data_IF_486822750346
#
_entry.id   IF_486822750346
#
_cell.length_a   1.000
_cell.length_b   1.000
_cell.length_c   1.000
_cell.angle_alpha   90.00
_cell.angle_beta   90.00
_cell.angle_gamma   90.00
#
_symmetry.space_group_name_H-M   'P 1'
#
loop_
_entity.id
_entity.type
_entity.pdbx_description
1 polymer ?
#
# COMPACT_ATOMS: atom_id res chain seq x y z
N UNK A 1 19.00 18.32 -31.87
CA UNK A 1 19.10 16.67 -31.62
C UNK A 1 19.59 16.14 -30.20
N UNK A 2 20.52 17.03 -29.03
CA UNK A 2 20.42 16.86 -27.85
C UNK A 2 19.34 16.57 -26.91
N UNK A 3 18.27 17.41 -26.94
CA UNK A 3 16.91 18.02 -26.62
C UNK A 3 16.32 16.37 -26.91
N UNK A 4 15.83 16.03 -27.62
CA UNK A 4 15.07 15.17 -28.04
C UNK A 4 15.29 13.99 -27.37
N UNK A 5 16.54 13.62 -27.58
CA UNK A 5 17.33 11.90 -26.85
C UNK A 5 16.93 12.08 -25.54
N UNK A 6 17.67 13.47 -24.99
CA UNK A 6 17.14 13.49 -23.27
C UNK A 6 16.10 13.34 -23.30
N UNK A 7 14.64 13.66 -23.59
CA UNK A 7 13.58 13.26 -23.44
C UNK A 7 12.97 12.10 -23.29
N UNK A 8 13.48 11.35 -24.66
CA UNK A 8 12.80 10.06 -24.76
C UNK A 8 13.55 9.06 -23.43
N UNK A 9 14.65 9.27 -22.99
CA UNK A 9 15.86 8.55 -22.15
C UNK A 9 14.97 9.09 -20.76
N UNK A 10 14.61 10.30 -20.08
CA UNK A 10 13.22 10.51 -19.38
C UNK A 10 12.20 9.88 -19.41
N UNK A 11 11.63 10.06 -20.18
CA UNK A 11 10.00 8.74 -20.41
C UNK A 11 10.23 7.57 -20.35
N UNK A 12 12.07 6.87 -20.81
CA UNK A 12 12.01 5.54 -20.36
C UNK A 12 11.95 4.98 -19.19
N UNK A 13 12.09 5.60 -17.77
CA UNK A 13 12.98 6.05 -17.05
C UNK A 13 11.29 6.08 -15.80
N UNK A 14 10.57 6.72 -16.37
CA UNK A 14 9.43 6.68 -15.74
C UNK A 14 8.85 5.74 -16.10
N UNK A 15 8.74 5.01 -16.87
CA UNK A 15 7.89 3.97 -17.10
C UNK A 15 8.94 2.47 -16.50
N UNK A 16 10.00 3.02 -16.26
CA UNK A 16 10.54 1.46 -15.63
C UNK A 16 10.23 1.85 -14.26
N UNK A 17 10.30 2.99 -13.83
CA UNK A 17 9.89 3.14 -12.05
C UNK A 17 8.44 2.91 -12.13
N UNK A 18 7.13 3.19 -12.74
CA UNK A 18 5.85 2.51 -13.06
C UNK A 18 5.97 1.20 -12.89
N UNK A 19 6.91 0.30 -13.86
CA UNK A 19 6.69 -1.05 -13.93
C UNK A 19 7.01 -1.65 -12.36
N UNK A 20 7.82 -0.56 -11.82
CA UNK A 20 8.55 -1.37 -10.22
C UNK A 20 7.80 -1.21 -9.68
N UNK A 21 7.06 -0.03 -9.22
CA UNK A 21 5.79 -0.03 -8.34
C UNK A 21 4.74 -0.64 -8.50
N UNK A 22 4.35 -1.36 -9.16
CA UNK A 22 3.55 -1.88 -10.02
C UNK A 22 1.97 -1.09 -10.21
N UNK A 23 2.33 0.38 -11.04
CA UNK A 23 1.44 1.44 -11.38
C UNK A 23 0.60 0.57 -12.55
N UNK A 24 -0.93 0.92 -12.97
CA UNK A 24 -1.25 0.74 -14.10
C UNK A 24 -0.75 1.70 -15.06
N UNK A 25 -0.53 0.65 -16.17
CA UNK A 25 -1.13 -0.35 -16.83
C UNK A 25 0.02 -1.83 -16.79
N UNK A 26 1.08 -1.11 -15.98
CA UNK A 26 2.12 -2.20 -15.83
C UNK A 26 1.90 -3.08 -14.57
N UNK A 27 0.93 -2.70 -14.16
CA UNK A 27 0.45 -3.95 -12.40
C UNK A 27 0.64 -5.63 -13.20
N UNK A 28 0.35 -5.65 -14.10
CA UNK A 28 -0.21 -7.02 -14.57
C UNK A 28 1.02 -8.57 -13.85
N UNK A 29 2.33 -8.28 -13.66
CA UNK A 29 3.05 -8.97 -13.06
C UNK A 29 2.80 -9.46 -11.37
N UNK A 30 3.06 -7.91 -10.85
CA UNK A 30 2.67 -8.16 -9.80
C UNK A 30 1.79 -9.33 -9.02
N UNK A 31 0.35 -9.64 -8.87
CA UNK A 31 -0.46 -10.53 -8.41
C UNK A 31 0.23 -11.52 -8.78
N UNK A 32 0.84 -12.47 -9.65
CA UNK A 32 1.03 -13.94 -9.90
C UNK A 32 2.48 -13.86 -9.35
N UNK A 33 3.80 -13.10 -9.61
CA UNK A 33 5.07 -13.28 -8.66
C UNK A 33 4.27 -13.25 -7.34
N UNK A 34 3.81 -12.56 -6.22
CA UNK A 34 3.36 -12.46 -5.00
C UNK A 34 2.80 -14.06 -5.13
N UNK A 35 1.70 -14.61 -5.57
CA UNK A 35 1.29 -15.77 -5.18
C UNK A 35 2.29 -17.04 -5.72
N UNK A 36 3.23 -16.81 -6.13
CA UNK A 36 4.29 -17.29 -6.40
C UNK A 36 5.44 -17.68 -5.71
N UNK A 37 6.06 -17.04 -5.28
CA UNK A 37 7.22 -16.62 -4.40
C UNK A 37 6.83 -16.91 -2.88
N UNK A 38 7.90 -17.12 -2.16
CA UNK A 38 8.41 -17.61 -0.89
C UNK A 38 7.54 -15.87 -0.18
N UNK A 39 7.07 -15.88 1.21
CA UNK A 39 6.48 -14.84 1.62
C UNK A 39 7.08 -13.87 1.91
N UNK A 40 8.78 -14.16 2.77
CA UNK A 40 9.31 -13.24 3.10
C UNK A 40 10.00 -12.30 1.86
N UNK A 41 10.09 -13.35 0.69
CA UNK A 41 10.94 -12.32 -0.65
C UNK A 41 9.55 -11.17 -1.10
N UNK A 42 8.62 -11.65 -0.99
CA UNK A 42 7.47 -10.78 -1.27
C UNK A 42 7.10 -9.56 -0.84
N UNK A 43 7.17 -9.68 0.95
CA UNK A 43 7.72 -8.90 1.93
C UNK A 43 8.33 -7.69 1.39
N UNK A 44 9.89 -8.21 1.19
CA UNK A 44 10.63 -7.61 0.85
C UNK A 44 10.37 -6.48 -0.88
N UNK A 45 9.84 -7.07 -1.68
CA UNK A 45 9.22 -6.65 -2.87
C UNK A 45 8.53 -5.68 -2.66
N UNK A 46 7.73 -5.72 -1.97
CA UNK A 46 5.99 -5.07 -1.86
C UNK A 46 6.49 -3.78 -0.62
N UNK A 47 7.58 -3.85 -0.20
CA UNK A 47 7.70 -2.95 0.86
C UNK A 47 9.66 -2.03 0.61
N UNK A 48 10.39 -2.74 0.70
CA UNK A 48 11.75 -2.09 -0.02
C UNK A 48 11.79 -1.35 -1.39
N UNK A 49 11.74 -2.06 -2.22
CA UNK A 49 11.57 -2.26 -3.82
C UNK A 49 10.71 -1.22 -3.88
N UNK A 50 9.49 -1.06 -3.61
CA UNK A 50 8.81 0.07 -3.90
C UNK A 50 8.84 1.30 -3.27
N UNK A 51 9.74 1.44 -2.50
CA UNK A 51 10.33 2.67 -1.25
C UNK A 51 11.03 3.30 -2.50
N UNK A 52 12.26 2.30 -2.85
CA UNK A 52 13.14 3.07 -3.41
C UNK A 52 12.44 3.71 -4.47
N UNK A 53 11.68 2.87 -5.18
CA UNK A 53 11.36 3.67 -6.65
C UNK A 53 10.57 4.79 -6.07
N UNK A 54 9.84 5.09 -5.46
CA UNK A 54 8.62 6.19 -4.90
C UNK A 54 9.86 7.18 -4.36
N UNK A 55 10.55 7.30 -3.59
CA UNK A 55 11.28 8.03 -3.28
C UNK A 55 12.28 8.61 -4.69
N UNK A 56 12.89 7.95 -5.57
CA UNK A 56 13.44 8.23 -7.13
C UNK A 56 12.50 8.95 -7.69
N UNK A 57 11.10 8.51 -7.71
CA UNK A 57 9.67 9.20 -8.82
C UNK A 57 9.71 10.45 -7.93
N UNK A 58 9.52 10.66 -6.72
CA UNK A 58 9.43 12.04 -5.82
C UNK A 58 10.30 12.70 -5.91
N UNK A 59 11.89 12.16 -5.86
CA UNK A 59 13.18 13.45 -6.46
C UNK A 59 12.75 13.62 -7.86
N UNK A 60 12.84 12.88 -8.48
CA UNK A 60 12.41 12.91 -9.96
C UNK A 60 11.37 14.42 -10.23
N UNK A 61 10.36 14.49 -9.32
CA UNK A 61 9.56 15.22 -9.81
C UNK A 61 9.69 16.49 -8.70
N UNK A 62 10.51 16.76 -7.40
CA UNK A 62 11.13 17.47 -7.26
C UNK A 62 11.83 18.66 -8.03
N UNK A 63 12.67 18.21 -8.18
CA UNK A 63 13.80 18.55 -9.25
C UNK A 63 12.98 19.05 -10.47
N UNK A 64 11.62 18.17 -10.94
CA UNK A 64 12.29 18.68 -12.44
C UNK A 64 10.53 19.24 -12.85
N UNK A 65 10.05 19.68 -11.33
CA UNK A 65 8.51 20.33 -11.24
C UNK A 65 8.07 21.46 -11.69
N UNK A 66 9.02 22.40 -12.68
CA UNK A 66 8.84 23.55 -13.87
C UNK A 66 8.72 23.29 -14.66
N UNK A 67 9.22 21.87 -15.39
CA UNK A 67 9.38 21.79 -16.71
C UNK A 67 8.42 20.64 -17.14
N UNK A 68 8.12 19.88 -16.45
CA UNK A 68 8.05 18.53 -16.88
C UNK A 68 6.37 18.08 -16.47
N UNK A 69 5.71 18.79 -15.22
CA UNK A 69 4.61 18.67 -14.39
C UNK A 69 3.58 18.76 -15.61
N UNK A 70 3.53 19.92 -16.13
CA UNK A 70 2.52 20.69 -17.17
C UNK A 70 2.21 19.52 -18.17
N UNK A 71 3.39 18.76 -18.92
CA UNK A 71 3.20 18.05 -20.09
C UNK A 71 3.09 16.64 -19.84
N UNK A 72 3.43 16.52 -18.35
CA UNK A 72 2.76 14.59 -17.68
C UNK A 72 1.49 14.67 -17.42
N UNK A 73 1.06 15.75 -16.71
CA UNK A 73 0.14 16.36 -15.41
C UNK A 73 -1.22 14.84 -16.17
N UNK A 74 -1.32 14.78 -17.47
CA UNK A 74 -2.21 14.05 -18.21
C UNK A 74 -2.24 12.95 -18.09
N UNK A 75 -0.60 12.33 -18.23
CA UNK A 75 -0.35 10.85 -18.23
C UNK A 75 -0.49 10.41 -17.24
N UNK A 76 0.09 11.08 -16.02
CA UNK A 76 -0.07 10.85 -14.46
C UNK A 76 -0.85 10.64 -13.56
N UNK A 77 -2.32 11.11 -14.30
CA UNK A 77 -3.56 11.46 -13.98
C UNK A 77 -4.27 10.14 -14.61
N UNK A 78 -3.97 9.71 -15.66
CA UNK A 78 -4.44 8.88 -16.93
C UNK A 78 -4.04 7.27 -15.87
N UNK A 79 -2.51 7.36 -15.62
CA UNK A 79 -1.91 6.38 -14.85
C UNK A 79 -2.37 6.22 -12.82
N UNK A 80 -2.39 6.98 -12.47
CA UNK A 80 -3.05 7.03 -10.89
C UNK A 80 -4.47 6.29 -11.58
N UNK A 81 -5.40 6.71 -11.96
CA UNK A 81 -6.69 6.44 -11.86
C UNK A 81 -7.06 5.04 -12.63
N UNK A 82 -6.22 4.64 -13.83
CA UNK A 82 -6.26 3.13 -13.98
C UNK A 82 -5.54 2.54 -12.96
N UNK A 83 -4.35 2.88 -12.40
CA UNK A 83 -4.12 2.04 -10.90
C UNK A 83 -5.09 2.28 -9.54
N UNK A 84 -6.12 3.05 -9.61
CA UNK A 84 -7.15 2.67 -8.64
C UNK A 84 -8.37 2.10 -8.86
N UNK A 85 -8.51 2.38 -10.00
CA UNK A 85 -9.86 1.53 -10.87
C UNK A 85 -9.49 -0.27 -11.10
N UNK A 86 -8.37 -0.30 -11.72
CA UNK A 86 -8.06 -1.72 -12.03
C UNK A 86 -7.98 -2.23 -11.00
N UNK A 87 -7.29 -1.87 -9.67
CA UNK A 87 -6.92 -2.36 -8.77
C UNK A 87 -7.94 -2.43 -7.92
N UNK A 88 -8.81 -1.81 -7.59
CA UNK A 88 -10.14 -2.60 -7.17
C UNK A 88 -10.87 -2.86 -7.58
N UNK A 89 -11.15 -3.12 -8.77
CA UNK A 89 -11.93 -3.68 -9.51
C UNK A 89 -11.20 -5.44 -9.68
N UNK A 90 -9.77 -5.49 -9.79
CA UNK A 90 -9.67 -7.22 -9.34
C UNK A 90 -9.52 -7.70 -8.27
N UNK A 91 -9.12 -6.88 -7.46
CA UNK A 91 -9.01 -7.19 -5.67
C UNK A 91 -10.20 -7.44 -5.21
N UNK A 92 -11.42 -7.17 -5.49
CA UNK A 92 -12.69 -7.79 -5.13
C UNK A 92 -12.83 -9.00 -5.46
N UNK A 93 -12.56 -9.67 -6.63
CA UNK A 93 -12.72 -10.68 -6.69
C UNK A 93 -11.47 -12.01 -6.81
N UNK A 94 -10.88 -11.57 -5.32
CA UNK A 94 -9.68 -12.30 -5.17
C UNK A 94 -9.81 -13.47 -4.68
N UNK A 95 -9.61 -14.80 -4.46
CA UNK A 95 -9.85 -15.52 -3.39
C UNK A 95 -8.18 -16.34 -3.13
N UNK A 96 -7.38 -15.37 -2.97
CA UNK A 96 -6.00 -15.46 -2.80
C UNK A 96 -5.58 -14.29 -1.92
N UNK A 97 -4.61 -14.27 -0.69
CA UNK A 97 -4.46 -13.33 -0.04
C UNK A 97 -3.29 -12.53 -0.40
N UNK A 98 -2.69 -13.44 -1.21
CA UNK A 98 -1.08 -12.80 -1.62
C UNK A 98 -1.23 -11.95 -2.83
N UNK A 99 -2.40 -12.50 -3.42
CA UNK A 99 -2.90 -11.55 -4.79
C UNK A 99 -3.92 -10.17 -4.56
N UNK A 100 -4.54 -10.46 -3.29
CA UNK A 100 -5.74 -9.69 -2.70
C UNK A 100 -4.23 -8.35 -2.20
N UNK A 101 -3.73 -8.81 -1.76
CA UNK A 101 -2.31 -7.51 -1.52
C UNK A 101 -1.65 -6.85 -2.32
N UNK A 102 -1.50 -7.71 -3.77
CA UNK A 102 -0.72 -7.47 -4.70
C UNK A 102 -1.62 -6.66 -5.21
N UNK A 103 -2.67 -6.49 -6.11
CA UNK A 103 -3.85 -5.49 -6.33
C UNK A 103 -3.80 -4.63 -5.16
N UNK A 104 -4.31 -4.40 -3.88
CA UNK A 104 -4.25 -3.39 -3.14
C UNK A 104 -2.83 -2.64 -3.35
N UNK A 105 -1.90 -3.35 -3.26
CA UNK A 105 -0.39 -2.50 -3.60
C UNK A 105 -0.48 -1.59 -5.23
N UNK A 106 -1.49 -2.12 -5.73
CA UNK A 106 -1.30 -1.35 -7.16
C UNK A 106 -2.58 0.09 -6.68
N UNK A 107 -3.20 -0.27 -6.16
CA UNK A 107 -3.82 1.29 -5.26
C UNK A 107 -3.43 2.00 -4.79
N UNK A 108 -2.95 1.50 -3.65
CA UNK A 108 -1.95 2.07 -2.86
C UNK A 108 -0.75 2.62 -3.73
N UNK A 109 -0.60 2.43 -4.86
CA UNK A 109 0.57 3.15 -5.79
C UNK A 109 -0.57 4.46 -6.63
N UNK A 110 -1.34 4.02 -7.00
CA UNK A 110 -2.07 5.19 -7.06
C UNK A 110 -2.38 6.07 -6.34
N UNK A 111 -2.49 6.07 -4.94
CA UNK A 111 -2.58 7.12 -3.99
C UNK A 111 -1.24 7.80 -3.80
N UNK A 112 -0.39 7.48 -3.64
CA UNK A 112 1.56 7.89 -3.79
C UNK A 112 1.80 8.51 -4.97
N UNK A 113 1.15 7.91 -5.87
CA UNK A 113 1.41 8.56 -7.11
C UNK A 113 0.59 10.08 -7.20
N UNK A 114 -0.49 10.11 -7.15
CA UNK A 114 -1.23 11.31 -7.12
C UNK A 114 -0.52 12.57 -5.84
N UNK A 115 -0.10 12.08 -4.51
CA UNK A 115 0.60 13.21 -3.78
C UNK A 115 2.06 13.54 -4.64
N UNK A 116 2.47 12.49 -5.27
CA UNK A 116 4.11 13.07 -5.61
C UNK A 116 4.07 14.29 -7.35
N UNK A 117 3.00 13.80 -7.30
CA UNK A 117 2.49 14.36 -9.15
C UNK A 117 1.82 15.73 -8.52
N UNK A 118 1.49 16.26 -7.39
CA UNK A 118 0.68 17.44 -7.23
C UNK A 118 1.76 18.20 -6.20
N UNK A 119 2.68 19.25 -6.55
CA UNK A 119 3.44 19.86 -5.70
C UNK A 119 4.15 19.53 -4.55
N UNK A 120 4.72 20.56 -3.74
CA UNK A 120 6.00 19.54 -2.61
C UNK A 120 4.88 18.91 -1.46
N UNK A 121 3.70 19.49 -1.02
CA UNK A 121 3.28 19.20 0.11
C UNK A 121 2.33 17.43 -0.13
N UNK A 122 2.33 17.62 -1.13
CA UNK A 122 2.16 16.40 -1.80
C UNK A 122 3.08 15.34 -2.03
N UNK A 123 4.44 15.44 -2.36
CA UNK A 123 5.39 14.87 -1.87
C UNK A 123 5.27 14.38 -0.61
N UNK A 124 5.38 15.78 0.40
CA UNK A 124 5.48 15.28 1.80
C UNK A 124 4.71 14.01 2.36
N UNK A 125 3.11 14.74 1.67
CA UNK A 125 2.14 13.50 2.30
C UNK A 125 2.02 12.16 1.48
N UNK A 126 2.76 12.09 0.29
CA UNK A 126 3.40 10.58 -0.26
C UNK A 126 4.20 9.91 0.35
N UNK A 127 5.48 10.33 1.03
CA UNK A 127 6.44 10.28 2.38
C UNK A 127 5.86 9.81 3.14
N UNK A 128 4.94 10.51 4.02
CA UNK A 128 4.22 9.79 5.08
C UNK A 128 3.22 8.94 4.65
N UNK A 129 2.96 8.46 3.95
CA UNK A 129 2.02 8.32 3.64
C UNK A 129 2.55 6.19 3.30
N UNK A 130 3.70 6.46 2.77
CA UNK A 130 4.46 5.43 2.06
C UNK A 130 5.24 4.94 3.39
N UNK A 131 5.36 5.55 4.02
CA UNK A 131 5.55 4.95 5.62
C UNK A 131 4.81 4.03 6.42
N UNK A 132 3.80 5.04 6.68
CA UNK A 132 2.38 3.88 7.44
C UNK A 132 2.37 2.80 6.36
N UNK A 133 2.13 3.11 5.13
CA UNK A 133 1.95 1.61 4.09
C UNK A 133 2.91 0.62 4.58
N UNK A 134 4.10 0.70 4.31
CA UNK A 134 5.10 0.06 4.84
C UNK A 134 5.08 -0.90 6.14
N UNK A 135 5.27 0.09 6.95
CA UNK A 135 4.17 -0.47 8.43
C UNK A 135 3.83 -1.46 8.64
N UNK A 136 2.18 -1.04 7.69
CA UNK A 136 1.11 -2.20 8.05
C UNK A 136 1.38 -3.50 6.94
N UNK A 137 2.37 -3.23 6.13
CA UNK A 137 2.70 -4.19 4.70
C UNK A 137 3.65 -5.38 5.86
N UNK A 138 4.92 -5.06 6.21
CA UNK A 138 5.57 -5.98 7.13
C UNK A 138 4.56 -6.58 8.19
N UNK A 139 3.68 -6.31 8.76
CA UNK A 139 3.38 -6.64 10.01
C UNK A 139 2.29 -7.37 9.34
N UNK A 140 1.36 -7.80 7.84
CA UNK A 140 0.84 -8.52 7.45
C UNK A 140 1.85 -9.50 7.20
N UNK A 141 2.87 -9.10 6.21
CA UNK A 141 3.86 -10.54 5.27
C UNK A 141 4.30 -11.14 6.40
N UNK A 142 4.69 -10.51 7.68
CA UNK A 142 5.01 -11.24 8.93
C UNK A 142 4.35 -12.42 9.40
N UNK A 143 3.07 -11.70 9.52
CA UNK A 143 1.23 -13.00 10.23
C UNK A 143 1.83 -14.15 8.82
N UNK A 144 1.62 -13.68 7.70
CA UNK A 144 1.60 -14.67 6.17
C UNK A 144 2.85 -15.58 6.73
N UNK A 145 4.24 -15.23 6.88
CA UNK A 145 5.04 -15.90 7.13
C UNK A 145 5.28 -17.27 8.33
N UNK A 146 4.07 -16.41 9.56
CA UNK A 146 3.89 -17.63 10.91
C UNK A 146 3.16 -18.22 10.13
N UNK A 147 2.17 -17.86 9.30
CA UNK A 147 0.79 -18.98 9.11
C UNK A 147 1.55 -19.74 8.00
N UNK A 148 2.27 -19.38 7.17
CA UNK A 148 2.71 -20.29 6.25
C UNK A 148 3.79 -21.39 6.56
N UNK A 149 4.67 -21.22 7.37
CA UNK A 149 5.16 -22.10 8.02
C UNK A 149 4.64 -23.21 9.15
N UNK A 150 3.12 -22.90 9.21
CA UNK A 150 2.69 -24.63 10.11
C UNK A 150 0.99 -24.42 9.57
N UNK A 151 0.62 -24.02 8.64
CA UNK A 151 -0.77 -23.99 8.16
C UNK A 151 -0.77 -25.10 6.67
N UNK A 152 -0.29 -24.28 5.78
CA UNK A 152 -0.56 -24.49 4.63
C UNK A 152 0.67 -23.88 3.68
N UNK A 153 0.77 -24.59 2.52
CA UNK A 153 1.39 -23.61 1.17
C UNK A 153 0.28 -22.25 0.33
N UNK A 154 -0.57 -22.93 0.52
CA UNK A 154 -1.99 -21.88 -0.03
C UNK A 154 -2.33 -20.96 0.62
N UNK A 155 -2.27 -19.90 0.37
CA UNK A 155 -2.76 -18.58 0.94
C UNK A 155 -4.32 -18.04 0.76
N UNK A 156 -5.33 -19.44 0.24
CA UNK A 156 -6.43 -18.84 0.20
C UNK A 156 -7.11 -18.18 1.22
N UNK A 157 -8.15 -17.57 1.06
CA UNK A 157 -8.90 -16.85 2.30
C UNK A 157 -9.38 -17.37 3.14
N UNK A 158 -10.09 -18.68 2.53
CA UNK A 158 -10.91 -19.32 3.45
C UNK A 158 -10.29 -20.41 4.25
N UNK A 159 -8.61 -20.52 4.22
CA UNK A 159 -7.83 -21.06 5.22
C UNK A 159 -7.63 -20.45 6.23
N UNK A 160 -7.72 -19.02 6.13
CA UNK A 160 -8.19 -18.13 7.41
C UNK A 160 -9.30 -18.72 8.65
N UNK A 161 -10.02 -19.21 7.79
CA UNK A 161 -11.25 -19.79 8.83
C UNK A 161 -11.02 -20.06 10.28
N UNK A 162 -11.51 -20.08 11.08
CA UNK A 162 -11.17 -20.79 13.11
C UNK A 162 -9.49 -19.76 13.13
N UNK A 163 -9.20 -18.98 12.97
CA UNK A 163 -7.65 -18.10 13.09
C UNK A 163 -7.98 -17.88 14.44
N UNK A 164 -9.13 -17.01 14.89
CA UNK A 164 -9.71 -16.24 16.12
C UNK A 164 -9.28 -17.37 16.82
N UNK A 165 -10.35 -18.39 17.34
CA UNK A 165 -10.56 -19.23 17.48
C UNK A 165 -9.04 -20.27 18.46
N UNK A 166 -8.27 -20.43 17.54
CA UNK A 166 -6.86 -20.44 17.48
C UNK A 166 -5.81 -19.46 18.26
N UNK A 167 -5.85 -18.48 17.71
CA UNK A 167 -5.29 -17.36 18.36
C UNK A 167 -5.94 -16.21 17.91
N UNK A 168 -6.19 -15.59 19.09
CA UNK A 168 -6.72 -14.17 18.99
C UNK A 168 -6.00 -12.85 18.87
N UNK A 169 -4.36 -13.51 18.87
CA UNK A 169 -3.53 -11.94 19.15
C UNK A 169 -3.29 -11.85 17.26
N UNK A 170 -2.89 -12.76 16.66
CA UNK A 170 -2.60 -12.83 15.39
C UNK A 170 -4.02 -12.03 14.43
N UNK A 171 -5.64 -12.78 15.09
CA UNK A 171 -6.24 -12.32 14.36
C UNK A 171 -6.50 -10.49 14.19
N UNK A 172 -6.57 -10.31 15.61
CA UNK A 172 -6.56 -9.04 16.02
C UNK A 172 -5.48 -8.10 15.22
N UNK A 173 -4.45 -8.15 15.80
CA UNK A 173 -3.36 -7.36 14.65
C UNK A 173 -3.57 -7.98 13.40
N UNK A 174 -3.85 -8.91 12.29
CA UNK A 174 -3.87 -8.76 11.16
C UNK A 174 -5.26 -7.63 10.76
N UNK A 175 -6.46 -8.03 11.96
CA UNK A 175 -7.61 -7.04 11.43
C UNK A 175 -7.16 -5.41 11.97
N UNK A 176 -6.11 -5.31 12.62
CA UNK A 176 -5.57 -3.45 12.50
C UNK A 176 -4.69 -3.20 11.25
N UNK A 177 -3.84 -4.42 10.67
CA UNK A 177 -3.04 -3.97 9.50
C UNK A 177 -4.19 -3.85 8.36
N UNK A 178 -5.24 -4.60 8.02
CA UNK A 178 -5.55 -4.75 7.18
C UNK A 178 -6.54 -3.12 7.10
N UNK A 179 -7.29 -3.17 8.49
CA UNK A 179 -8.46 -1.75 8.70
C UNK A 179 -7.36 -0.77 8.30
N UNK A 180 -6.23 -0.61 8.86
CA UNK A 180 -5.44 0.37 8.80
C UNK A 180 -5.25 0.22 6.91
N UNK A 181 -4.55 -0.29 5.80
CA UNK A 181 -4.94 -0.59 4.67
C UNK A 181 -5.89 0.29 4.17
N UNK A 182 -7.12 -0.07 4.83
CA UNK A 182 -8.24 0.35 4.42
C UNK A 182 -8.06 1.88 4.66
N UNK A 183 -7.89 2.45 5.87
CA UNK A 183 -7.66 3.08 5.95
C UNK A 183 -9.13 4.02 6.73
N UNK A 184 -9.22 2.78 8.35
CA UNK A 184 -10.13 2.97 9.16
C UNK A 184 -9.86 4.29 10.27
N UNK A 185 -10.99 5.06 10.15
CA UNK A 185 -10.89 6.46 11.73
C UNK A 185 -9.53 5.64 12.71
N UNK A 186 -8.62 6.48 13.01
CA UNK A 186 -8.19 5.98 13.98
C UNK A 186 -6.73 5.32 13.92
N UNK A 187 -6.96 4.80 12.37
CA UNK A 187 -5.35 4.27 11.88
C UNK A 187 -4.55 5.49 11.14
N UNK A 188 -3.28 4.92 10.99
CA UNK A 188 -2.86 5.85 10.09
C UNK A 188 -2.74 6.04 8.71
N UNK A 189 -3.42 5.05 8.51
CA UNK A 189 -3.84 5.00 7.36
C UNK A 189 -5.02 5.71 6.17
N UNK A 190 -5.83 5.93 7.66
CA UNK A 190 -6.86 6.82 7.17
C UNK A 190 -6.03 8.12 7.08
N UNK A 191 -5.27 8.57 7.99
CA UNK A 191 -4.74 10.04 7.74
C UNK A 191 -4.16 10.47 6.77
N UNK A 192 -3.21 9.20 6.36
CA UNK A 192 -2.61 9.27 5.02
C UNK A 192 -3.50 9.93 3.76
N UNK A 193 -4.67 9.25 4.07
CA UNK A 193 -5.23 9.51 2.67
C UNK A 193 -6.16 10.43 3.17
N UNK A 194 -6.58 10.88 3.66
CA UNK A 194 -7.18 12.14 4.16
C UNK A 194 -6.11 13.59 3.40
N UNK A 195 -4.93 13.62 4.26
CA UNK A 195 -3.79 14.81 3.86
C UNK A 195 -3.52 14.35 2.04
N UNK A 196 -3.43 13.00 1.58
CA UNK A 196 -3.55 13.19 0.28
C UNK A 196 -4.69 13.85 -0.45
N UNK A 197 -6.12 13.48 -0.04
CA UNK A 197 -6.97 13.64 -0.81
C UNK A 197 -7.12 15.69 -0.52
N UNK A 198 -7.11 16.43 0.35
CA UNK A 198 -6.39 17.54 1.06
C UNK A 198 -6.03 18.24 0.58
N UNK A 199 -4.84 17.81 -0.01
CA UNK A 199 -3.59 18.33 -0.98
C UNK A 199 -4.15 18.00 -2.59
N UNK A 200 -5.03 17.15 -2.76
CA UNK A 200 -5.29 16.98 -4.58
C UNK A 200 -7.07 17.92 -4.58
N UNK A 201 -7.92 18.45 -3.48
CA UNK A 201 -8.88 19.44 -3.38
C UNK A 201 -8.05 20.55 -3.60
N UNK A 202 -7.11 21.28 -2.95
CA UNK A 202 -6.26 22.48 -2.72
C UNK A 202 -6.02 22.97 -4.57
N UNK A 203 -5.21 21.44 -5.15
CA UNK A 203 -5.23 21.91 -6.34
C UNK A 203 -6.33 21.41 -7.37
N UNK A 204 -7.33 21.46 -6.88
CA UNK A 204 -8.41 21.48 -7.72
C UNK A 204 -9.19 20.42 -8.81
N UNK A 205 -8.10 19.27 -8.19
CA UNK A 205 -8.14 17.67 -9.31
C UNK A 205 -9.52 17.02 -8.34
N UNK A 206 -10.52 17.74 -8.71
CA UNK A 206 -11.59 17.32 -8.39
C UNK A 206 -12.13 15.44 -8.38
N UNK A 207 -11.72 15.79 -10.11
CA UNK A 207 -11.60 13.85 -10.57
C UNK A 207 -10.96 13.47 -10.11
N UNK A 208 -9.83 13.33 -9.42
CA UNK A 208 -8.92 12.56 -8.35
C UNK A 208 -9.13 11.89 -7.02
N UNK A 209 -9.94 13.28 -6.67
CA UNK A 209 -10.15 13.17 -5.26
C UNK A 209 -11.62 12.41 -5.33
N UNK A 210 -12.33 12.37 -6.45
CA UNK A 210 -14.01 11.64 -6.32
C UNK A 210 -13.33 10.25 -6.69
N UNK A 211 -12.38 9.49 -7.89
CA UNK A 211 -11.76 8.44 -7.79
C UNK A 211 -11.18 7.72 -6.43
N UNK A 212 -10.45 8.39 -5.98
CA UNK A 212 -9.47 7.85 -4.86
C UNK A 212 -10.39 8.10 -3.56
N UNK A 213 -11.52 8.46 -3.18
CA UNK A 213 -12.70 8.17 -2.49
C UNK A 213 -13.61 7.38 -2.75
N UNK A 214 -14.14 6.78 -3.89
CA UNK A 214 -14.68 5.76 -4.64
C UNK A 214 -13.99 4.60 -3.73
N UNK A 215 -12.65 4.59 -4.41
CA UNK A 215 -11.80 3.08 -4.32
C UNK A 215 -11.59 3.11 -3.15
N UNK A 216 -11.59 3.59 -2.18
CA UNK A 216 -11.64 3.85 -0.06
C UNK A 216 -12.92 2.99 -0.15
N UNK A 217 -14.10 3.46 -0.38
CA UNK A 217 -15.45 3.04 -0.14
C UNK A 217 -14.93 1.05 -0.60
N UNK A 218 -14.49 0.91 -2.02
CA UNK A 218 -14.42 -0.59 -2.71
C UNK A 218 -13.52 -1.26 -1.56
N UNK A 219 -12.72 -0.38 -1.09
CA UNK A 219 -11.26 -1.28 -0.30
C UNK A 219 -11.81 -1.45 0.99
N UNK A 220 -12.77 -1.04 1.10
CA UNK A 220 -13.70 -1.73 2.54
C UNK A 220 -14.15 -2.94 2.38
N UNK A 221 -14.72 -3.02 1.35
CA UNK A 221 -15.11 -4.80 0.90
C UNK A 221 -14.34 -5.66 0.83
N UNK A 222 -12.97 -5.70 -0.13
CA UNK A 222 -12.42 -6.64 -0.16
C UNK A 222 -10.75 -6.80 1.01
N UNK A 223 -10.64 -5.85 1.59
CA UNK A 223 -10.63 -5.80 2.94
C UNK A 223 -11.03 -6.54 4.22
N UNK A 224 -12.31 -6.34 4.73
CA UNK A 224 -12.86 -6.43 5.28
C UNK A 224 -13.29 -8.37 5.26
N UNK A 225 -13.34 -8.84 4.32
CA UNK A 225 -13.64 -10.27 3.78
C UNK A 225 -12.90 -10.87 4.29
N UNK A 226 -10.98 -10.79 4.09
CA UNK A 226 -10.10 -11.81 5.03
C UNK A 226 -10.29 -11.47 6.35
N UNK A 227 -11.05 -10.81 6.87
CA UNK A 227 -10.86 -10.22 8.14
C UNK A 227 -12.56 -10.98 8.78
N UNK A 228 -13.38 -10.98 8.22
CA UNK A 228 -14.53 -11.40 8.52
C UNK A 228 -14.12 -13.38 8.64
N UNK A 229 -13.87 -13.70 7.58
CA UNK A 229 -13.37 -15.43 7.44
C UNK A 229 -12.01 -15.40 8.39
N UNK A 230 -11.30 -14.48 8.81
CA UNK A 230 -10.57 -15.23 10.01
C UNK A 230 -11.17 -14.80 11.75
N UNK A 231 -12.33 -13.61 11.46
CA UNK A 231 -12.94 -13.87 12.44
C UNK A 231 -13.95 -14.60 13.01
N UNK A 232 -14.79 -14.66 12.13
CA UNK A 232 -16.18 -14.98 12.12
C UNK A 232 -16.39 -16.75 11.91
N UNK A 233 -15.98 -16.72 10.71
CA UNK A 233 -15.85 -18.08 10.13
C UNK A 233 -15.71 -19.22 11.24
N UNK A 234 -16.54 -20.24 11.00
CA UNK A 234 -16.35 -21.12 11.85
C UNK A 234 -15.53 -22.30 11.15
N UNK A 235 -14.54 -23.05 11.63
CA UNK A 235 -14.31 -24.51 10.48
C UNK A 235 -13.98 -25.33 11.63
N UNK A 236 -14.82 -26.72 10.97
CA UNK A 236 -14.49 -28.20 11.53
C UNK A 236 -13.59 -28.78 12.14
N UNK A 237 -12.62 -28.62 10.80
CA UNK A 237 -11.14 -28.72 10.77
C UNK A 237 -10.39 -28.35 12.37
N UNK A 238 -9.58 -29.00 13.19
CA UNK A 238 -8.66 -28.85 14.20
C UNK A 238 -8.06 -28.34 13.72
N UNK A 239 -7.56 -26.80 13.98
CA UNK A 239 -6.44 -25.86 13.19
C UNK A 239 -5.17 -26.13 14.60
N UNK A 240 -4.29 -26.62 14.14
CA UNK A 240 -2.88 -26.90 14.98
C UNK A 240 -2.73 -25.53 15.54
N UNK A 241 -2.53 -25.52 17.39
CA UNK A 241 -2.20 -23.95 17.98
C UNK A 241 -0.82 -24.17 17.10
N UNK A 242 -1.37 -22.30 16.12
CA UNK A 242 0.20 -21.54 16.09
C UNK A 242 1.15 -21.10 17.08
N UNK A 243 2.31 -21.79 16.59
CA UNK A 243 2.96 -21.20 17.60
C UNK A 243 3.80 -19.72 17.02
N UNK A 244 3.82 -18.95 18.10
CA UNK A 244 4.87 -17.83 17.58
C UNK A 244 5.73 -17.03 18.52
N UNK A 245 6.83 -16.75 17.72
CA UNK A 245 8.22 -16.83 18.27
C UNK A 245 8.00 -15.27 18.96
N UNK A 246 8.65 -15.36 20.12
CA UNK A 246 8.61 -13.50 20.94
C UNK A 246 8.93 -12.89 19.84
N UNK A 247 9.82 -12.76 19.66
CA UNK A 247 10.79 -12.06 18.48
C UNK A 247 9.65 -11.25 17.64
N UNK A 248 8.90 -12.46 16.83
CA UNK A 248 7.48 -12.01 15.68
C UNK A 248 6.19 -11.16 16.74
N UNK A 249 5.89 -11.95 18.11
CA UNK A 249 5.32 -11.26 18.78
C UNK A 249 5.71 -9.52 19.51
N UNK A 250 6.26 -9.61 19.65
CA UNK A 250 7.36 -8.42 19.78
C UNK A 250 7.37 -7.12 18.32
N UNK A 251 8.04 -7.36 17.30
CA UNK A 251 7.74 -6.87 15.96
C UNK A 251 6.62 -6.54 15.94
N UNK A 252 5.62 -8.06 15.49
CA UNK A 252 4.03 -6.89 15.54
C UNK A 252 3.01 -6.85 16.19
N UNK A 253 3.40 -6.47 17.36
CA UNK A 253 3.02 -5.68 18.60
C UNK A 253 3.18 -4.44 18.21
N UNK A 254 4.52 -4.37 18.08
CA UNK A 254 5.31 -2.93 18.01
C UNK A 254 4.92 -1.79 16.59
N UNK A 255 4.25 -2.95 15.72
CA UNK A 255 3.91 -2.33 14.51
C UNK A 255 2.86 -1.89 14.69
N UNK A 256 1.91 -2.77 15.05
CA UNK A 256 0.39 -2.33 15.43
C UNK A 256 -0.24 -1.58 16.23
N UNK A 257 0.92 -0.95 16.93
CA UNK A 257 1.03 -0.18 18.11
C UNK A 257 1.47 1.11 17.31
N UNK A 258 2.44 1.21 16.46
CA UNK A 258 2.84 2.56 15.42
C UNK A 258 1.65 2.67 14.18
N UNK A 259 0.46 1.95 13.87
CA UNK A 259 -0.12 1.74 12.90
C UNK A 259 -1.74 2.43 13.83
N UNK A 260 -1.60 2.84 15.12
CA UNK A 260 -2.27 3.56 15.69
C UNK A 260 -1.87 4.06 16.49
N UNK A 261 -1.18 4.68 16.76
CA UNK A 261 0.06 5.52 17.18
C UNK A 261 0.20 6.67 16.23
N UNK A 262 0.53 6.15 15.19
CA UNK A 262 0.01 7.25 13.43
C UNK A 262 -1.34 7.87 13.35
N UNK A 263 -1.93 7.38 13.54
CA UNK A 263 -3.81 7.57 13.16
C UNK A 263 -3.79 8.89 14.28
N UNK A 264 -2.75 8.34 15.88
CA UNK A 264 -3.86 9.51 16.48
C UNK A 264 -3.21 10.42 17.08
N UNK A 265 -1.79 10.26 16.45
CA UNK A 265 -1.13 11.64 17.08
C UNK A 265 0.17 11.75 15.33
N UNK A 266 -0.52 12.03 14.33
CA UNK A 266 0.63 12.21 13.03
C UNK A 266 1.29 13.36 12.71
N UNK A 267 1.37 14.34 13.27
CA UNK A 267 1.98 15.46 13.72
C UNK A 267 3.75 15.30 13.62
N UNK A 268 4.25 14.18 14.69
CA UNK A 268 5.31 13.91 14.34
C UNK A 268 6.17 13.36 13.42
N UNK A 269 5.21 12.43 12.40
CA UNK A 269 5.87 11.79 10.87
C UNK A 269 5.54 12.76 10.08
N UNK A 270 4.37 13.54 10.02
CA UNK A 270 4.36 14.82 8.95
C UNK A 270 5.38 15.64 8.95
N UNK A 271 5.48 15.90 10.44
CA UNK A 271 6.68 17.17 10.35
C UNK A 271 7.85 16.80 10.05
N UNK A 272 8.54 15.43 10.20
CA UNK A 272 9.59 14.83 9.84
C UNK A 272 9.62 14.64 8.01
N UNK A 273 8.17 14.43 7.86
CA UNK A 273 8.30 14.30 6.31
C UNK A 273 8.20 15.49 5.28
N UNK A 274 7.94 16.62 6.26
CA UNK A 274 8.07 18.23 5.01
C UNK A 274 9.61 18.58 5.46
N UNK A 275 10.09 18.26 6.45
CA UNK A 275 11.67 19.09 6.62
C UNK A 275 12.43 18.06 5.84
N UNK A 276 12.08 16.28 5.28
CA UNK A 276 12.86 15.74 4.33
C UNK A 276 12.54 16.31 3.00
N UNK A 277 11.45 16.72 3.01
CA UNK A 277 11.51 16.96 1.16
C UNK A 277 11.88 18.93 1.26
N UNK A 278 12.00 19.54 2.25
CA UNK A 278 12.47 21.06 1.78
C UNK A 278 13.87 20.64 2.29
N UNK A 279 14.50 19.79 2.65
CA UNK A 279 15.90 20.06 3.14
C UNK A 279 17.14 19.17 2.11
N UNK A 280 16.34 18.25 1.75
CA UNK A 280 16.75 16.96 0.64
C UNK A 280 16.03 16.63 -0.70
N UNK A 281 15.28 16.94 -1.15
CA UNK A 281 14.39 16.69 -2.08
C UNK A 281 13.90 18.11 -3.24
#
# INVERSE_FOLDING_TARGET
MIGRQSKNSFEIIIVGLLFKVAAAPFQAWAPDVYQGSPTGYVGYMASVAKVSSFIVLARLSAVSLTFIIDKFNLFFTAVIILSVLLGALFATNQSDLKRLIAYSGVIQSGFILSGISFGVYGISASIFYLTTYIIQLIGIFTIFSIISGQLTSNFAISNLSGLFKENKFLTITFSIFMLGIAGLPLTSGFVSKFILITNLWSYEKYILVTVLMLSTVAGFYFYLKPIWVAAVEKTDNTIEKIKIQNSDKLLITFLAFLTIYLGLLPNTLVNISRWMVENYL
#
